data_IF_885293690188
#
_entry.id   IF_885293690188
#
_cell.length_a   1.000
_cell.length_b   1.000
_cell.length_c   1.000
_cell.angle_alpha   90.00
_cell.angle_beta   90.00
_cell.angle_gamma   90.00
#
_symmetry.space_group_name_H-M   'P 1'
#
loop_
_entity.id
_entity.type
_entity.pdbx_description
1 polymer ?
#
# COMPACT_ATOMS: atom_id res chain seq x y z
N UNK A 1 -38.00 -12.67 3.99
CA UNK A 1 -36.73 -13.13 3.13
C UNK A 1 -35.36 -13.33 4.56
N UNK A 2 -34.79 -14.63 4.88
CA UNK A 2 -33.77 -14.65 5.90
C UNK A 2 -32.86 -13.63 5.55
N UNK A 3 -32.12 -13.39 6.80
CA UNK A 3 -31.11 -12.50 6.79
C UNK A 3 -30.03 -13.28 5.70
N UNK A 4 -29.22 -12.57 4.79
CA UNK A 4 -28.51 -13.11 4.00
C UNK A 4 -26.90 -12.31 4.44
N UNK A 5 -25.61 -13.41 4.99
CA UNK A 5 -24.81 -12.79 5.52
C UNK A 5 -23.48 -13.39 4.39
N UNK A 6 -22.83 -12.30 3.35
CA UNK A 6 -21.86 -12.35 2.90
C UNK A 6 -20.38 -12.49 3.64
N UNK A 7 -19.34 -12.91 3.20
CA UNK A 7 -18.33 -12.91 3.26
C UNK A 7 -17.27 -12.61 2.42
N UNK A 8 -16.61 -11.45 2.79
CA UNK A 8 -15.80 -10.97 1.41
C UNK A 8 -14.63 -10.55 2.18
N UNK A 9 -13.76 -9.30 1.26
CA UNK A 9 -12.46 -9.08 1.91
C UNK A 9 -12.35 -7.53 1.96
N UNK A 10 -11.93 -6.28 2.24
CA UNK A 10 -11.78 -5.02 2.20
C UNK A 10 -10.98 -5.01 0.86
N UNK A 11 -11.85 -4.48 -0.28
CA UNK A 11 -10.88 -4.08 -1.50
C UNK A 11 -10.06 -2.83 -1.63
N UNK A 12 -9.64 -1.98 -0.16
CA UNK A 12 -8.71 -1.19 0.19
C UNK A 12 -7.26 -1.09 -0.09
N UNK A 13 -6.56 0.13 -0.63
CA UNK A 13 -5.03 -0.20 -0.86
C UNK A 13 -4.91 -0.13 1.07
N UNK A 14 -4.83 -1.43 1.55
CA UNK A 14 -3.93 -1.72 3.00
C UNK A 14 -3.37 -2.86 2.38
N UNK A 15 -1.86 -3.28 3.59
CA UNK A 15 -1.87 -5.27 3.54
C UNK A 15 -2.69 -5.66 4.13
N UNK A 16 -3.37 -5.02 5.17
CA UNK A 16 -4.55 -5.96 5.88
C UNK A 16 -5.39 -6.63 4.98
N UNK A 17 -5.84 -6.68 4.30
CA UNK A 17 -6.95 -7.32 3.42
C UNK A 17 -8.17 -7.71 3.83
N UNK A 18 -8.26 -6.73 4.73
CA UNK A 18 -9.15 -7.24 6.01
C UNK A 18 -10.90 -8.32 6.01
N UNK A 19 -11.16 -9.19 6.89
CA UNK A 19 -12.47 -9.96 6.14
C UNK A 19 -13.34 -9.61 6.68
N UNK A 20 -14.09 -9.19 5.93
CA UNK A 20 -15.71 -8.36 6.06
C UNK A 20 -16.86 -9.10 5.66
N UNK A 21 -17.71 -8.84 6.48
CA UNK A 21 -19.29 -9.62 6.55
C UNK A 21 -20.55 -8.68 6.18
N UNK A 22 -20.76 -8.71 5.06
CA UNK A 22 -22.29 -7.84 4.43
C UNK A 22 -23.44 -8.51 4.77
N UNK A 23 -23.79 -7.48 5.92
CA UNK A 23 -25.43 -8.77 6.10
C UNK A 23 -26.45 -7.74 5.70
N UNK A 24 -27.66 -8.84 5.38
CA UNK A 24 -28.58 -7.98 4.42
C UNK A 24 -29.71 -8.62 5.32
N UNK A 25 -30.19 -7.67 5.95
CA UNK A 25 -31.78 -7.76 6.58
C UNK A 25 -32.47 -7.97 5.83
N UNK A 26 -33.82 -8.47 6.43
CA UNK A 26 -34.87 -8.92 5.30
C UNK A 26 -35.86 -7.75 4.63
N UNK A 27 -35.43 -6.55 5.36
CA UNK A 27 -36.03 -5.14 5.15
C UNK A 27 -35.17 -4.80 3.88
N UNK A 28 -34.18 -5.49 3.42
CA UNK A 28 -33.13 -4.85 2.06
C UNK A 28 -32.37 -3.78 3.22
N UNK A 29 -32.55 -3.73 4.33
CA UNK A 29 -31.22 -2.79 4.55
C UNK A 29 -29.58 -3.66 5.34
N UNK A 30 -28.41 -3.16 4.41
CA UNK A 30 -27.09 -3.56 4.32
C UNK A 30 -26.60 -3.53 5.65
N UNK A 31 -25.75 -4.06 5.92
CA UNK A 31 -24.67 -3.41 7.26
C UNK A 31 -23.10 -4.58 7.15
N UNK A 32 -22.37 -3.87 7.20
CA UNK A 32 -21.10 -3.98 6.91
C UNK A 32 -20.22 -4.15 8.41
N UNK A 33 -20.15 -5.05 8.80
CA UNK A 33 -18.89 -5.61 9.63
C UNK A 33 -17.47 -6.60 9.64
N UNK A 34 -16.88 -6.40 10.81
CA UNK A 34 -15.51 -6.91 10.51
C UNK A 34 -16.11 -8.48 10.82
N UNK A 35 -15.16 -9.04 10.09
CA UNK A 35 -15.29 -10.82 10.07
C UNK A 35 -14.48 -11.29 11.35
N UNK A 36 -15.15 -11.84 12.42
CA UNK A 36 -13.96 -12.06 13.62
C UNK A 36 -13.25 -13.36 13.32
N UNK A 37 -13.89 -13.87 12.62
CA UNK A 37 -12.81 -15.04 12.16
C UNK A 37 -11.77 -15.24 11.34
N UNK A 38 -11.53 -13.56 10.95
CA UNK A 38 -10.33 -13.57 9.85
C UNK A 38 -8.68 -12.95 11.04
N UNK A 39 -7.85 -13.97 10.64
CA UNK A 39 -6.79 -13.85 11.37
C UNK A 39 -6.28 -12.63 11.29
N UNK A 40 -6.05 -11.96 10.33
CA UNK A 40 -5.62 -10.51 10.40
C UNK A 40 -6.13 -9.09 11.46
N UNK A 41 -7.11 -9.18 11.02
CA UNK A 41 -8.24 -8.08 11.60
C UNK A 41 -8.77 -8.38 12.73
N UNK A 42 -8.95 -9.65 12.84
CA UNK A 42 -10.18 -10.22 14.17
C UNK A 42 -11.15 -9.64 14.47
N UNK A 43 -12.24 -9.01 13.18
CA UNK A 43 -13.27 -8.35 13.42
C UNK A 43 -13.35 -7.17 13.45
N UNK A 44 -12.28 -6.31 13.13
CA UNK A 44 -12.16 -4.93 13.55
C UNK A 44 -12.35 -4.31 12.00
N UNK A 45 -13.00 -2.90 11.78
CA UNK A 45 -12.56 -2.42 10.55
C UNK A 45 -12.41 -0.77 10.46
N UNK A 46 -11.20 -0.74 10.14
CA UNK A 46 -10.49 0.57 10.72
C UNK A 46 -11.49 2.08 10.73
N UNK A 47 -11.57 3.05 11.30
CA UNK A 47 -12.41 4.12 11.24
C UNK A 47 -12.97 4.50 9.71
N UNK A 48 -12.13 4.77 8.99
CA UNK A 48 -12.43 4.79 7.18
C UNK A 48 -13.68 4.23 6.59
N UNK A 49 -13.17 2.96 7.13
CA UNK A 49 -13.87 1.96 5.94
C UNK A 49 -15.50 1.43 6.75
N UNK A 50 -15.17 1.57 8.66
CA UNK A 50 -16.24 1.48 9.24
C UNK A 50 -17.21 2.49 8.73
N UNK A 51 -17.14 3.92 9.14
CA UNK A 51 -17.78 5.02 8.42
C UNK A 51 -18.31 4.84 6.86
N UNK A 52 -17.44 4.11 5.85
CA UNK A 52 -17.44 4.76 4.10
C UNK A 52 -18.91 3.80 4.11
N UNK A 53 -18.47 2.31 4.56
CA UNK A 53 -19.06 1.32 4.29
C UNK A 53 -21.06 1.51 4.25
N UNK A 54 -21.24 1.72 6.10
CA UNK A 54 -22.25 1.86 6.20
C UNK A 54 -22.73 3.31 6.30
N UNK A 55 -22.15 4.38 5.85
CA UNK A 55 -22.78 6.15 5.68
C UNK A 55 -22.68 6.27 4.16
N UNK A 56 -21.54 7.10 3.87
CA UNK A 56 -21.83 8.17 2.74
C UNK A 56 -21.80 7.48 0.85
N UNK A 57 -20.95 6.20 1.25
CA UNK A 57 -21.10 5.07 0.02
C UNK A 57 -22.03 4.40 -0.25
N UNK A 58 -23.23 4.29 0.76
CA UNK A 58 -24.57 4.41 0.36
C UNK A 58 -25.75 5.39 0.35
N UNK A 59 -25.17 6.69 0.41
CA UNK A 59 -26.44 7.26 0.67
C UNK A 59 -25.86 7.68 -0.99
N UNK A 60 -27.40 7.90 -1.51
CA UNK A 60 -27.63 7.77 -3.06
C UNK A 60 -27.60 9.60 -3.37
N UNK A 61 -27.77 10.35 -2.30
CA UNK A 61 -27.76 11.88 -2.82
C UNK A 61 -26.23 12.65 -2.72
N UNK A 62 -25.46 11.74 -2.21
CA UNK A 62 -23.92 11.74 -2.32
C UNK A 62 -22.96 10.99 -3.68
N UNK A 63 -23.71 9.96 -3.95
CA UNK A 63 -22.92 9.11 -4.43
C UNK A 63 -23.74 9.41 -6.35
N UNK A 64 -22.49 9.23 -7.18
CA UNK A 64 -22.69 9.04 -8.70
C UNK A 64 -23.28 7.91 -8.82
N UNK A 65 -25.05 8.17 -9.35
CA UNK A 65 -26.05 7.14 -9.55
C UNK A 65 -26.04 6.67 -11.10
N UNK A 66 -25.57 7.97 -11.69
CA UNK A 66 -25.72 7.36 -13.46
C UNK A 66 -24.08 8.27 -13.92
N UNK A 67 -24.13 8.25 -15.35
CA UNK A 67 -23.52 8.57 -16.04
C UNK A 67 -23.30 10.14 -16.14
N UNK A 68 -22.68 11.13 -16.48
CA UNK A 68 -22.62 12.52 -16.51
C UNK A 68 -21.80 12.92 -17.91
N UNK A 69 -22.38 13.48 -18.51
CA UNK A 69 -21.65 14.35 -19.92
C UNK A 69 -20.83 15.70 -19.37
N UNK A 70 -19.99 16.30 -19.71
CA UNK A 70 -19.49 17.68 -19.65
C UNK A 70 -19.91 18.06 -20.92
N UNK A 71 -20.23 19.13 -20.08
CA UNK A 71 -21.37 20.56 -21.05
C UNK A 71 -21.13 21.96 -20.60
N UNK A 72 -19.92 22.35 -21.66
CA UNK A 72 -19.10 23.39 -21.72
C UNK A 72 -16.90 23.36 -21.71
N UNK A 73 -16.60 24.03 -21.54
CA UNK A 73 -15.25 24.21 -21.75
C UNK A 73 -14.89 23.37 -20.39
N UNK A 74 -13.32 22.54 -20.40
CA UNK A 74 -13.11 21.90 -19.16
C UNK A 74 -12.70 22.96 -18.15
N UNK A 75 -12.79 22.32 -16.38
CA UNK A 75 -12.72 23.35 -15.44
C UNK A 75 -14.02 24.07 -15.04
N UNK A 76 -15.08 24.29 -15.99
CA UNK A 76 -16.38 24.62 -15.76
C UNK A 76 -16.99 24.12 -14.86
N UNK A 77 -16.90 22.85 -14.30
CA UNK A 77 -17.56 21.66 -13.85
C UNK A 77 -19.33 21.86 -13.94
N UNK A 78 -19.18 21.97 -15.00
CA UNK A 78 -20.63 22.02 -16.04
C UNK A 78 -20.71 20.23 -16.60
N UNK A 79 -21.85 19.47 -15.90
CA UNK A 79 -21.94 18.58 -16.50
C UNK A 79 -23.68 18.38 -16.62
N UNK A 80 -23.83 17.09 -17.51
CA UNK A 80 -25.34 16.91 -17.79
C UNK A 80 -25.30 15.48 -17.30
N UNK A 81 -26.45 14.94 -17.12
CA UNK A 81 -27.32 13.25 -16.97
C UNK A 81 -27.12 12.59 -18.39
N UNK A 82 -26.35 11.68 -18.63
CA UNK A 82 -27.04 10.82 -19.89
C UNK A 82 -27.01 9.14 -19.63
N UNK A 83 -27.49 8.70 -20.68
CA UNK A 83 -27.65 7.13 -20.82
C UNK A 83 -26.08 6.20 -20.35
N UNK A 84 -26.02 5.64 -19.84
CA UNK A 84 -25.06 4.13 -20.47
C UNK A 84 -24.70 4.06 -21.99
N UNK A 85 -25.80 3.59 -22.74
CA UNK A 85 -25.56 3.24 -24.19
C UNK A 85 -25.13 4.45 -24.64
N UNK A 86 -25.61 6.13 -24.83
CA UNK A 86 -24.82 7.36 -24.89
C UNK A 86 -23.48 7.29 -24.39
N UNK A 87 -23.15 7.28 -23.23
CA UNK A 87 -21.72 7.34 -22.11
C UNK A 87 -20.30 6.56 -23.20
N UNK A 88 -21.13 5.27 -23.27
CA UNK A 88 -19.92 4.25 -23.59
C UNK A 88 -20.19 4.53 -25.01
N UNK A 89 -21.01 4.50 -26.10
CA UNK A 89 -20.82 5.00 -27.08
C UNK A 89 -20.02 6.00 -27.88
N UNK A 90 -20.25 7.43 -26.76
CA UNK A 90 -19.28 8.60 -27.53
C UNK A 90 -17.69 7.87 -26.93
N UNK A 91 -17.54 7.64 -25.60
CA UNK A 91 -16.17 7.16 -25.57
C UNK A 91 -15.70 6.57 -26.14
N UNK A 92 -16.39 4.98 -27.08
CA UNK A 92 -16.13 4.38 -27.87
C UNK A 92 -15.64 4.80 -29.12
N UNK A 93 -16.63 6.04 -29.77
CA UNK A 93 -16.50 6.55 -30.74
C UNK A 93 -14.79 7.75 -30.34
N UNK A 94 -14.71 7.87 -29.32
CA UNK A 94 -13.33 8.86 -29.18
C UNK A 94 -12.15 8.06 -29.20
N UNK A 95 -12.73 7.10 -28.49
CA UNK A 95 -10.70 6.18 -28.63
C UNK A 95 -10.72 6.12 -29.90
N UNK A 96 -11.70 5.17 -30.74
CA UNK A 96 -11.21 5.03 -32.11
C UNK A 96 -10.93 6.08 -32.56
N UNK A 97 -11.45 7.25 -32.94
CA UNK A 97 -10.91 8.46 -33.34
C UNK A 97 -9.53 8.82 -33.00
N UNK A 98 -8.43 8.61 -31.92
CA UNK A 98 -7.99 9.15 -31.62
C UNK A 98 -6.58 7.93 -32.05
N UNK A 99 -7.37 6.36 -31.80
CA UNK A 99 -6.63 5.84 -32.61
C UNK A 99 -6.63 5.48 -34.42
N UNK A 100 -7.05 6.07 -35.12
CA UNK A 100 -7.50 5.88 -36.10
C UNK A 100 -6.68 7.09 -36.84
N UNK A 101 -6.31 7.82 -36.00
CA UNK A 101 -5.88 9.70 -36.61
C UNK A 101 -4.50 9.64 -35.69
N UNK A 102 -3.88 9.10 -34.55
CA UNK A 102 -2.91 9.38 -33.72
C UNK A 102 -1.83 8.01 -33.58
N UNK A 103 -2.84 6.87 -33.78
CA UNK A 103 -2.66 5.61 -33.15
C UNK A 103 -2.92 5.17 -31.69
N UNK A 104 -3.03 3.61 -31.57
CA UNK A 104 -3.35 3.71 -30.07
C UNK A 104 -2.33 3.91 -28.97
N UNK A 105 -1.00 4.56 -29.05
CA UNK A 105 -0.34 5.14 -27.94
C UNK A 105 -0.41 6.05 -27.83
N UNK A 106 -1.74 6.85 -28.39
CA UNK A 106 -1.84 8.33 -27.89
C UNK A 106 -3.23 8.45 -26.90
N UNK A 107 -3.25 7.44 -26.55
CA UNK A 107 -4.46 6.52 -25.63
C UNK A 107 -3.73 6.28 -24.26
N UNK A 108 -3.86 6.80 -23.04
CA UNK A 108 -3.24 6.92 -22.39
C UNK A 108 -3.86 6.35 -20.53
N UNK A 109 -3.76 5.02 -20.68
CA UNK A 109 -4.25 4.95 -19.43
C UNK A 109 -3.98 4.73 -17.85
N UNK A 110 -4.67 6.02 -17.36
CA UNK A 110 -3.71 6.39 -16.00
C UNK A 110 -4.95 5.31 -14.97
N UNK A 111 -4.36 4.87 -14.19
CA UNK A 111 -5.29 3.89 -13.17
C UNK A 111 -4.04 4.26 -12.16
N UNK A 112 -4.45 4.22 -10.41
CA UNK A 112 -3.66 3.72 -8.99
C UNK A 112 -4.89 3.23 -8.20
N UNK A 113 -3.89 2.86 -6.92
CA UNK A 113 -4.77 1.80 -6.14
C UNK A 113 -5.39 2.46 -5.12
N UNK A 114 -6.67 2.91 -5.67
CA UNK A 114 -7.89 3.40 -4.82
C UNK A 114 -8.83 2.14 -4.57
N UNK A 115 -8.44 0.77 -5.16
CA UNK A 115 -9.40 -0.44 -4.90
C UNK A 115 -8.24 -1.47 -5.47
N UNK A 116 -8.15 -2.07 -4.96
CA UNK A 116 -6.96 -3.56 -5.06
C UNK A 116 -7.56 -5.00 -5.30
N UNK A 117 -9.00 -4.50 -5.81
CA UNK A 117 -9.50 -6.15 -6.02
C UNK A 117 -8.95 -6.87 -6.88
N UNK A 118 -9.17 -8.10 -7.32
CA UNK A 118 -8.65 -8.51 -8.70
C UNK A 118 -9.30 -8.00 -9.61
N UNK A 119 -10.43 -8.23 -9.73
CA UNK A 119 -11.49 -8.03 -10.45
C UNK A 119 -11.28 -5.91 -11.35
N UNK A 120 -11.62 -5.25 -9.79
CA UNK A 120 -11.47 -3.98 -10.33
C UNK A 120 -10.13 -3.21 -10.87
N UNK A 121 -9.11 -3.63 -10.12
CA UNK A 121 -7.90 -3.54 -10.38
C UNK A 121 -7.22 -4.29 -11.65
N UNK A 122 -7.33 -5.16 -11.94
CA UNK A 122 -6.63 -5.66 -13.24
C UNK A 122 -7.49 -6.02 -14.65
N UNK A 123 -8.47 -6.49 -14.32
CA UNK A 123 -9.66 -6.10 -15.29
C UNK A 123 -9.71 -5.17 -16.42
N UNK A 124 -9.70 -3.89 -16.56
CA UNK A 124 -9.81 -2.76 -16.80
C UNK A 124 -8.64 -3.04 -18.00
N UNK A 125 -6.83 -2.89 -17.50
CA UNK A 125 -5.66 -3.22 -18.30
C UNK A 125 -6.01 -4.52 -19.65
N UNK A 126 -6.69 -5.54 -19.45
CA UNK A 126 -7.30 -6.43 -20.26
C UNK A 126 -7.80 -5.73 -21.39
N UNK A 127 -8.33 -4.34 -21.43
CA UNK A 127 -8.95 -3.89 -22.41
C UNK A 127 -8.17 -2.70 -23.32
N UNK A 128 -7.18 -1.80 -21.98
CA UNK A 128 -5.91 -1.19 -22.86
C UNK A 128 -5.44 -1.91 -23.78
N UNK A 129 -4.92 -2.80 -23.23
CA UNK A 129 -3.54 -3.64 -23.59
C UNK A 129 -4.25 -4.19 -25.28
N UNK A 130 -5.31 -4.60 -25.02
CA UNK A 130 -6.20 -5.35 -26.67
C UNK A 130 -6.43 -4.29 -27.22
N UNK A 131 -6.28 -2.63 -27.40
CA UNK A 131 -6.23 -1.41 -28.16
C UNK A 131 -5.04 -0.88 -28.17
N UNK A 132 -3.92 -1.82 -27.78
CA UNK A 132 -2.78 -0.99 -27.99
C UNK A 132 -2.65 -0.14 -27.41
N UNK A 133 -3.28 0.39 -26.04
CA UNK A 133 -2.98 1.86 -25.23
C UNK A 133 -1.44 1.39 -24.57
N UNK A 134 -1.30 2.95 -24.54
CA UNK A 134 -0.16 3.01 -23.43
C UNK A 134 -0.79 2.98 -21.80
N UNK A 135 0.00 2.84 -21.14
CA UNK A 135 -0.33 2.79 -19.77
C UNK A 135 0.67 3.51 -18.46
N UNK A 136 0.38 4.17 -18.32
CA UNK A 136 1.37 4.45 -16.25
C UNK A 136 2.00 3.49 -16.03
N UNK A 137 3.33 3.74 -15.84
CA UNK A 137 4.48 2.99 -14.90
C UNK A 137 3.14 3.16 -13.76
N UNK A 138 2.96 1.21 -13.18
CA UNK A 138 1.93 1.19 -12.29
C UNK A 138 3.35 2.01 -10.46
N UNK A 139 2.30 1.59 -9.70
CA UNK A 139 2.83 2.21 -7.78
C UNK A 139 4.39 3.18 -8.44
N UNK A 140 4.23 3.59 -9.12
CA UNK A 140 5.32 5.07 -9.38
C UNK A 140 5.10 6.09 -8.26
N UNK A 141 3.96 6.66 -7.78
CA UNK A 141 3.69 7.07 -6.79
C UNK A 141 3.62 7.00 -5.20
N UNK A 142 3.95 5.22 -5.00
CA UNK A 142 4.21 4.88 -3.63
C UNK A 142 5.15 3.84 -3.61
N UNK A 143 4.79 2.36 -4.22
CA UNK A 143 5.87 1.64 -3.78
C UNK A 143 6.63 0.99 -4.60
N UNK A 144 6.70 1.72 -6.39
CA UNK A 144 7.63 1.43 -7.26
C UNK A 144 9.17 1.13 -6.94
N UNK A 145 9.37 2.00 -5.79
CA UNK A 145 10.92 2.26 -5.54
C UNK A 145 11.18 0.60 -4.63
N UNK A 146 10.40 0.89 -3.81
CA UNK A 146 10.71 -0.32 -3.05
C UNK A 146 10.67 -1.70 -4.01
N UNK A 147 9.62 -1.58 -4.86
CA UNK A 147 9.80 -3.06 -5.50
C UNK A 147 10.95 -3.30 -6.59
N UNK A 148 11.38 -1.94 -7.26
CA UNK A 148 12.71 -2.22 -7.33
C UNK A 148 13.97 -2.97 -6.58
N UNK A 149 13.97 -1.75 -5.48
CA UNK A 149 15.11 -2.20 -4.66
C UNK A 149 14.76 -3.97 -4.39
N UNK A 150 13.63 -4.49 -4.09
CA UNK A 150 13.46 -5.89 -3.36
C UNK A 150 13.88 -6.99 -4.76
N UNK A 151 13.12 -6.38 -6.06
CA UNK A 151 13.71 -7.35 -6.79
C UNK A 151 15.16 -7.34 -7.43
N UNK A 152 15.75 -6.13 -7.13
CA UNK A 152 17.21 -6.64 -7.25
C UNK A 152 18.07 -7.17 -6.27
N UNK A 153 17.55 -7.29 -5.15
CA UNK A 153 18.26 -7.65 -4.08
C UNK A 153 17.46 -9.24 -3.55
N UNK A 154 16.24 -9.23 -3.67
CA UNK A 154 16.24 -10.60 -3.70
C UNK A 154 15.38 -11.36 -4.78
N UNK A 155 15.23 -11.16 -5.89
CA UNK A 155 14.38 -11.21 -7.32
C UNK A 155 12.78 -11.30 -7.42
N UNK A 156 12.37 -10.90 -6.19
CA UNK A 156 11.04 -10.71 -6.26
C UNK A 156 10.82 -9.07 -5.17
N UNK A 157 9.19 -9.24 -4.64
CA UNK A 157 9.35 -8.09 -4.01
C UNK A 157 7.40 -8.18 -3.86
N UNK A 158 7.11 -9.00 -3.81
CA UNK A 158 5.31 -9.72 -3.34
C UNK A 158 5.78 -10.43 -1.84
N UNK A 159 6.57 -11.25 -1.72
CA UNK A 159 6.53 -11.84 -0.28
C UNK A 159 7.20 -10.80 0.64
N UNK A 160 6.51 -10.46 1.70
CA UNK A 160 7.17 -9.94 3.19
C UNK A 160 7.43 -11.36 3.89
N UNK A 161 7.69 -11.00 4.98
CA UNK A 161 7.59 -12.11 6.30
C UNK A 161 5.87 -12.18 7.10
N UNK A 162 5.99 -13.43 7.54
CA UNK A 162 4.77 -13.04 8.43
C UNK A 162 4.92 -12.71 9.17
N UNK A 163 4.10 -11.48 9.79
CA UNK A 163 3.87 -11.33 11.09
C UNK A 163 2.74 -11.71 12.21
N UNK A 164 3.04 -13.05 11.65
CA UNK A 164 2.32 -14.33 13.17
C UNK A 164 3.61 -14.47 13.53
N UNK A 165 4.90 -14.54 13.21
CA UNK A 165 6.11 -14.69 13.44
C UNK A 165 7.19 -14.05 14.13
N UNK A 166 6.56 -12.79 14.57
CA UNK A 166 6.97 -11.59 15.54
C UNK A 166 7.81 -12.25 16.73
N UNK A 167 7.04 -13.02 17.03
CA UNK A 167 7.11 -13.40 18.74
C UNK A 167 8.67 -14.56 18.66
N UNK A 168 9.14 -14.79 17.67
CA UNK A 168 10.68 -15.27 17.34
C UNK A 168 11.81 -14.39 16.92
N UNK A 169 11.65 -13.27 16.56
CA UNK A 169 12.47 -11.74 16.62
C UNK A 169 13.02 -11.79 18.05
N UNK A 170 14.63 -11.40 18.15
CA UNK A 170 14.93 -10.38 19.36
C UNK A 170 14.18 -8.96 19.38
N UNK A 171 13.91 -8.57 18.26
CA UNK A 171 13.97 -7.04 18.05
C UNK A 171 13.21 -6.81 16.98
N UNK A 172 12.32 -5.89 17.04
CA UNK A 172 11.20 -5.24 15.40
C UNK A 172 11.66 -4.05 15.13
N UNK A 173 11.95 -3.96 14.01
CA UNK A 173 12.27 -2.46 13.20
C UNK A 173 11.23 -2.05 12.54
N UNK A 174 11.09 -0.66 12.56
CA UNK A 174 9.88 -0.44 12.27
C UNK A 174 10.27 0.51 11.45
N UNK A 175 10.85 0.75 9.99
CA UNK A 175 11.68 1.61 9.36
C UNK A 175 10.72 2.93 8.53
N UNK A 176 10.67 4.20 8.41
CA UNK A 176 9.61 4.69 7.72
C UNK A 176 7.87 4.61 7.62
N UNK A 177 7.34 3.88 8.71
CA UNK A 177 6.50 3.48 8.40
C UNK A 177 5.72 3.73 10.23
N UNK A 178 4.29 4.33 9.83
CA UNK A 178 3.47 4.66 10.72
C UNK A 178 2.35 3.53 10.83
N UNK A 179 2.42 2.42 11.49
CA UNK A 179 1.40 1.37 11.67
C UNK A 179 0.20 1.57 12.40
N UNK A 180 0.39 2.81 12.84
CA UNK A 180 -0.84 3.27 13.79
C UNK A 180 -2.33 4.33 13.10
N UNK A 181 -1.77 4.69 11.64
CA UNK A 181 -2.62 4.99 10.78
C UNK A 181 -2.78 4.19 9.53
N UNK A 182 -1.52 3.62 9.07
CA UNK A 182 -1.85 2.68 7.82
C UNK A 182 -1.88 1.72 7.71
N UNK A 183 -1.70 1.03 8.78
CA UNK A 183 -1.73 -0.72 9.25
C UNK A 183 -2.52 -0.88 10.78
N UNK A 184 -3.62 -0.29 10.67
CA UNK A 184 -3.88 -0.27 12.10
C UNK A 184 -4.19 -1.27 12.64
N UNK A 185 -4.66 -2.51 12.19
CA UNK A 185 -4.69 -3.92 12.61
C UNK A 185 -3.40 -4.17 13.02
N UNK A 186 -2.39 -4.12 12.20
CA UNK A 186 -0.62 -4.36 12.47
C UNK A 186 -0.31 -3.63 13.86
N UNK A 187 -0.33 -2.75 13.82
CA UNK A 187 -0.69 -1.76 15.48
C UNK A 187 -1.06 -2.49 16.50
N UNK A 188 -2.24 -2.72 16.23
CA UNK A 188 -3.50 -3.19 17.22
C UNK A 188 -3.01 -4.22 17.17
N UNK A 189 -2.99 -5.79 17.07
CA UNK A 189 -2.58 -7.01 17.34
C UNK A 189 -1.71 -7.60 17.04
N UNK A 190 -0.11 -6.89 16.28
CA UNK A 190 0.94 -7.41 16.52
C UNK A 190 2.06 -6.70 17.08
N UNK A 191 1.96 -5.53 16.57
CA UNK A 191 2.91 -4.75 17.37
C UNK A 191 2.55 -4.15 19.14
N UNK A 192 1.46 -4.20 19.20
CA UNK A 192 1.17 -4.53 20.81
C UNK A 192 1.33 -5.45 21.77
N UNK A 193 0.86 -6.26 20.97
CA UNK A 193 0.46 -7.97 22.06
C UNK A 193 1.50 -8.41 21.91
N UNK A 194 2.99 -8.08 21.00
CA UNK A 194 4.22 -9.08 21.15
C UNK A 194 5.09 -8.26 22.62
N UNK A 195 5.56 -9.06 23.28
CA UNK A 195 6.35 -8.70 24.13
C UNK A 195 8.02 -8.15 23.32
N UNK A 196 8.02 -8.38 21.82
CA UNK A 196 9.45 -8.47 21.51
C UNK A 196 9.82 -6.75 21.61
N UNK A 197 10.72 -5.83 21.99
CA UNK A 197 11.43 -4.67 21.64
C UNK A 197 11.32 -4.32 20.33
N UNK A 198 10.59 -2.80 20.41
CA UNK A 198 9.98 -2.20 19.01
C UNK A 198 11.09 -0.70 18.97
N UNK A 199 12.26 -1.29 17.96
CA UNK A 199 12.62 0.26 17.26
C UNK A 199 12.26 0.81 15.89
N UNK A 200 11.39 2.22 16.29
CA UNK A 200 11.14 3.27 14.98
C UNK A 200 12.09 4.13 14.98
N UNK A 201 12.22 3.72 13.95
CA UNK A 201 13.18 5.30 12.85
C UNK A 201 11.91 5.70 11.83
N UNK A 202 12.02 6.88 12.45
CA UNK A 202 10.90 7.75 11.86
C UNK A 202 10.93 9.14 11.69
N UNK A 203 11.18 10.08 11.28
CA UNK A 203 11.33 11.76 11.56
C UNK A 203 9.74 11.86 12.56
N UNK A 204 8.86 11.74 12.76
CA UNK A 204 7.65 12.21 12.78
C UNK A 204 7.56 11.01 14.15
N UNK A 205 7.19 12.03 15.42
CA UNK A 205 6.65 10.59 16.92
C UNK A 205 5.26 10.43 16.47
N UNK A 206 4.59 9.55 15.81
CA UNK A 206 3.43 9.08 15.88
C UNK A 206 3.05 8.02 17.04
N UNK A 207 2.14 7.54 17.11
CA UNK A 207 1.89 6.54 18.25
C UNK A 207 2.67 5.63 18.05
N UNK A 208 2.93 4.76 17.22
CA UNK A 208 3.43 3.57 16.90
C UNK A 208 5.22 3.81 17.49
N UNK A 209 5.76 4.54 17.27
CA UNK A 209 6.70 5.78 17.80
C UNK A 209 7.00 5.91 19.43
N UNK A 210 6.09 6.40 19.59
CA UNK A 210 6.06 6.99 21.26
C UNK A 210 5.70 5.89 21.62
N UNK A 211 5.22 4.54 21.21
CA UNK A 211 5.07 3.05 22.14
C UNK A 211 5.90 2.11 22.15
N UNK A 212 7.04 2.66 20.89
CA UNK A 212 8.23 1.82 21.23
C UNK A 212 9.55 2.26 21.94
N UNK A 213 10.43 1.00 22.23
CA UNK A 213 11.20 1.04 22.84
C UNK A 213 11.95 2.04 22.81
N UNK A 214 12.75 2.10 21.70
CA UNK A 214 13.58 3.42 20.73
C UNK A 214 12.65 3.42 19.64
N UNK A 215 12.59 4.82 20.10
CA UNK A 215 12.50 5.69 18.35
C UNK A 215 13.99 6.67 18.19
N UNK A 216 14.06 6.84 17.01
CA UNK A 216 15.23 7.35 16.56
C UNK A 216 14.61 8.08 15.02
N UNK A 217 15.12 9.53 15.91
CA UNK A 217 13.93 10.58 14.90
C UNK A 217 14.98 11.28 14.17
N UNK A 218 15.48 10.77 13.37
CA UNK A 218 16.45 11.29 12.14
C UNK A 218 16.09 12.71 11.48
N UNK A 219 16.63 13.18 10.40
CA UNK A 219 16.21 14.31 9.13
C UNK A 219 15.48 13.30 8.63
N UNK A 220 14.66 13.98 7.70
CA UNK A 220 14.35 13.48 6.53
C UNK A 220 15.33 12.89 5.29
N UNK A 221 15.44 12.15 4.76
CA UNK A 221 16.34 12.09 3.67
C UNK A 221 17.51 11.39 4.30
N UNK A 222 17.92 10.97 5.46
CA UNK A 222 19.34 10.53 6.09
C UNK A 222 18.96 8.91 6.61
N UNK A 223 18.25 8.33 5.84
CA UNK A 223 18.31 6.66 6.64
C UNK A 223 19.21 6.09 5.98
N UNK A 224 19.55 6.56 4.89
CA UNK A 224 20.92 5.92 4.42
C UNK A 224 22.53 5.88 5.09
N UNK A 225 22.68 7.29 5.54
CA UNK A 225 23.98 7.32 6.82
C UNK A 225 23.36 6.91 8.41
N UNK A 226 22.18 6.41 8.37
CA UNK A 226 21.90 5.77 9.33
C UNK A 226 21.87 3.94 9.62
N UNK A 227 21.88 3.56 8.31
CA UNK A 227 21.86 2.22 7.97
C UNK A 227 23.16 1.90 7.83
N UNK A 228 24.30 2.76 7.38
CA UNK A 228 26.12 2.75 7.21
C UNK A 228 26.16 2.55 8.20
N UNK A 229 25.85 3.77 9.09
CA UNK A 229 26.32 3.40 10.24
C UNK A 229 26.15 2.68 11.58
N UNK A 230 24.41 1.84 11.28
CA UNK A 230 24.66 0.73 12.13
C UNK A 230 25.10 -0.67 11.55
N UNK A 231 25.63 -0.84 10.41
CA UNK A 231 26.27 -1.61 9.64
C UNK A 231 28.22 -1.76 10.30
N UNK A 232 28.31 -0.27 10.17
CA UNK A 232 29.72 -0.14 10.68
C UNK A 232 30.10 -0.35 12.47
N UNK A 233 28.65 -0.20 12.84
CA UNK A 233 28.76 -1.45 14.32
C UNK A 233 29.04 -2.59 14.47
N UNK A 234 28.14 -3.34 13.92
CA UNK A 234 28.30 -4.48 13.75
C UNK A 234 29.17 -5.55 13.00
N UNK A 235 29.89 -4.55 12.10
CA UNK A 235 31.38 -5.10 11.27
C UNK A 235 32.51 -5.02 12.04
N UNK A 236 32.75 -3.31 12.70
CA UNK A 236 33.43 -3.18 14.09
C UNK A 236 33.80 -4.19 15.04
N UNK A 237 32.23 -4.77 15.62
CA UNK A 237 32.30 -5.81 16.53
C UNK A 237 32.43 -7.38 16.09
N UNK A 238 33.01 -7.09 14.51
CA UNK A 238 33.08 -8.82 14.19
C UNK A 238 32.05 -9.80 14.19
N UNK A 239 30.53 -9.00 14.15
CA UNK A 239 29.63 -9.69 13.94
C UNK A 239 28.74 -10.14 12.74
N UNK A 240 29.68 -9.48 12.02
CA UNK A 240 28.81 -10.04 10.08
C UNK A 240 29.25 -11.50 10.48
N UNK A 241 28.30 -12.24 9.54
CA UNK A 241 28.36 -13.26 9.02
C UNK A 241 28.83 -13.60 7.63
N UNK A 242 30.00 -13.60 7.75
CA UNK A 242 31.15 -13.93 6.70
C UNK A 242 30.59 -15.23 5.76
N UNK A 243 30.08 -16.07 6.46
CA UNK A 243 29.93 -17.52 5.91
C UNK A 243 28.37 -17.17 5.07
N UNK A 244 27.60 -17.07 5.10
CA UNK A 244 26.04 -16.63 4.82
C UNK A 244 26.74 -16.06 3.71
N UNK A 245 27.36 -14.42 3.87
CA UNK A 245 27.58 -13.23 2.80
C UNK A 245 28.33 -13.97 1.80
N UNK A 246 29.22 -14.91 1.70
CA UNK A 246 30.27 -15.28 0.51
C UNK A 246 29.01 -16.46 0.23
N UNK A 247 28.13 -17.10 0.87
CA UNK A 247 27.56 -18.25 -0.10
C UNK A 247 26.01 -17.68 -0.30
N UNK A 248 25.62 -16.59 -0.45
CA UNK A 248 24.40 -15.78 -0.23
C UNK A 248 24.23 -14.97 -0.71
N UNK A 249 25.37 -13.81 -1.03
CA UNK A 249 25.43 -12.42 -1.60
C UNK A 249 26.03 -12.22 -2.88
N UNK A 250 25.93 -10.83 -2.99
CA UNK A 250 27.33 -10.35 -4.07
C UNK A 250 27.53 -9.08 -4.04
N UNK A 251 28.68 -8.74 -4.23
CA UNK A 251 28.90 -6.94 -3.89
C UNK A 251 29.29 -6.55 -2.36
N UNK A 252 29.46 -7.68 -1.54
CA UNK A 252 29.48 -7.23 0.47
C UNK A 252 31.20 -6.57 0.28
N UNK A 253 31.75 -7.14 -0.18
CA UNK A 253 33.50 -6.34 -0.62
C UNK A 253 33.47 -4.48 -1.29
N UNK A 254 32.49 -4.38 -1.54
CA UNK A 254 32.46 -2.84 -2.16
C UNK A 254 32.13 -2.16 -0.75
N UNK A 255 30.66 -2.77 -0.09
CA UNK A 255 30.11 -2.50 1.12
C UNK A 255 30.97 -2.54 2.55
N UNK A 256 31.99 -3.34 2.77
CA UNK A 256 32.65 -3.48 3.48
C UNK A 256 34.15 -2.31 3.57
N UNK A 257 34.63 -1.93 2.09
CA UNK A 257 35.40 -0.96 1.85
C UNK A 257 34.98 0.41 2.39
N UNK A 258 33.90 0.61 2.83
CA UNK A 258 33.51 2.08 2.96
C UNK A 258 32.95 2.12 4.62
N UNK A 259 33.03 0.42 5.20
CA UNK A 259 31.96 0.62 7.02
C UNK A 259 33.06 1.34 7.29
N UNK A 260 35.06 1.54 7.19
CA UNK A 260 35.45 2.40 8.26
C UNK A 260 35.03 3.86 8.36
N UNK A 261 34.90 4.69 7.78
CA UNK A 261 34.36 5.64 7.18
C UNK A 261 32.95 5.98 7.92
N UNK A 262 32.02 5.38 7.80
CA UNK A 262 30.72 4.78 8.44
C UNK A 262 30.51 5.00 10.30
N UNK A 263 31.22 5.55 10.67
CA UNK A 263 31.36 5.79 12.36
C UNK A 263 30.15 6.15 12.77
N UNK A 264 29.55 5.73 14.08
CA UNK A 264 28.65 6.31 14.41
C UNK A 264 28.47 8.20 14.65
N UNK A 265 29.58 8.57 15.05
CA UNK A 265 29.82 10.20 14.97
C UNK A 265 30.10 10.73 13.73
N UNK A 266 30.05 10.04 12.28
CA UNK A 266 29.95 10.46 10.84
C UNK A 266 27.95 10.27 11.09
N UNK A 267 27.48 9.45 11.67
CA UNK A 267 26.09 9.14 12.04
C UNK A 267 25.26 10.04 11.95
N UNK A 268 25.67 10.51 13.38
CA UNK A 268 24.82 11.13 14.36
C UNK A 268 25.24 12.96 13.65
N UNK A 269 26.65 12.90 13.00
CA UNK A 269 26.48 14.71 12.17
C UNK A 269 25.78 14.51 11.17
N UNK A 270 25.01 13.25 10.56
CA UNK A 270 23.88 13.29 9.57
C UNK A 270 22.89 13.46 9.41
N UNK A 271 22.26 12.65 10.56
CA UNK A 271 21.31 11.94 10.98
C UNK A 271 20.65 13.56 11.75
#
# INVERSE_FOLDING_TARGET
MDATTIRTTCPRDCYDACGMLVKLSADGRINVVGDPEHSVSRGALCGKCSIGYNGVWRDASVRLTRPLKRVGPKGTGRFEPTSWNEAIGDIANRLNTIRGRDGAGAILQTHYTGTCSLIAGSFPLRFFNSIGATEVDPDTVCNKAGHAALQLMYGESTRGFDPRTIDGSRCVMIWGANPSTSAPHMHQYWLSETPVPKIVIDPIRHETAAAADIHLQLYPGTDGALAFAMLHVIWAAGRIDRAFLAARSQGWEEIEGQLAACTPAWGEATT
#
